data_IF_136622302819
#
_entry.id   IF_136622302819
#
_cell.length_a   1.000
_cell.length_b   1.000
_cell.length_c   1.000
_cell.angle_alpha   90.00
_cell.angle_beta   90.00
_cell.angle_gamma   90.00
#
_symmetry.space_group_name_H-M   'P 1'
#
loop_
_entity.id
_entity.type
_entity.pdbx_description
1 polymer ?
#
# COMPACT_ATOMS: atom_id res chain seq x y z
N UNK A 1 -10.84 9.60 -1.53
CA UNK A 1 -11.88 9.13 -2.17
C UNK A 1 -11.95 9.97 -3.73
N UNK A 2 -12.43 11.11 -3.63
CA UNK A 2 -12.03 12.39 -4.74
C UNK A 2 -11.26 12.25 -5.08
N UNK A 3 -9.89 12.74 -4.57
CA UNK A 3 -8.49 12.92 -5.09
C UNK A 3 -8.61 11.48 -6.45
N UNK A 4 -8.58 10.54 -5.73
CA UNK A 4 -7.92 9.30 -6.58
C UNK A 4 -8.84 9.25 -7.40
N UNK A 5 -10.05 9.41 -7.55
CA UNK A 5 -11.31 9.45 -8.58
C UNK A 5 -10.91 10.17 -9.73
N UNK A 6 -10.07 11.25 -9.76
CA UNK A 6 -9.57 12.54 -10.98
C UNK A 6 -8.38 11.84 -11.42
N UNK A 7 -7.08 11.27 -10.28
CA UNK A 7 -6.20 11.05 -10.96
C UNK A 7 -6.56 9.48 -11.74
N UNK A 8 -7.28 8.46 -11.33
CA UNK A 8 -7.46 7.52 -12.22
C UNK A 8 -8.42 8.10 -12.96
N UNK A 9 -9.56 8.85 -13.27
CA UNK A 9 -9.86 9.18 -14.71
C UNK A 9 -8.83 9.61 -15.11
N UNK A 10 -7.68 10.73 -14.68
CA UNK A 10 -6.43 11.37 -16.07
C UNK A 10 -5.76 10.36 -16.49
N UNK A 11 -5.77 9.14 -16.16
CA UNK A 11 -4.47 8.19 -16.48
C UNK A 11 -5.26 6.84 -16.80
N UNK A 12 -6.76 6.69 -17.16
CA UNK A 12 -7.36 5.91 -17.39
C UNK A 12 -7.34 4.47 -16.83
N UNK A 13 -7.37 4.79 -15.36
CA UNK A 13 -6.80 3.29 -14.58
C UNK A 13 -7.88 3.46 -13.78
N UNK A 14 -8.51 1.89 -13.04
CA UNK A 14 -9.36 1.71 -12.28
C UNK A 14 -9.34 2.04 -10.54
N UNK A 15 -9.65 2.88 -10.69
CA UNK A 15 -10.47 3.20 -8.78
C UNK A 15 -10.99 2.10 -8.13
N UNK A 16 -10.31 2.41 -7.10
CA UNK A 16 -10.46 1.01 -6.05
C UNK A 16 -10.95 1.69 -4.48
N UNK A 17 -12.49 1.27 -4.24
CA UNK A 17 -13.00 1.81 -3.06
C UNK A 17 -12.40 0.96 -1.54
N UNK A 18 -11.09 0.18 -1.50
CA UNK A 18 -10.68 -0.43 -0.97
C UNK A 18 -9.41 -0.80 -0.97
N UNK A 19 -8.30 -0.86 -0.22
CA UNK A 19 -7.14 -1.69 -0.56
C UNK A 19 -7.33 -3.11 -1.06
N UNK A 20 -8.00 -3.93 -0.54
CA UNK A 20 -8.50 -5.29 -0.51
C UNK A 20 -9.06 -5.52 -1.55
N UNK A 21 -9.91 -4.72 -2.40
CA UNK A 21 -10.41 -4.71 -3.45
C UNK A 21 -9.19 -4.84 -5.13
N UNK A 22 -8.51 -3.76 -4.38
CA UNK A 22 -6.83 -3.47 -5.16
C UNK A 22 -5.95 -4.68 -5.48
N UNK A 23 -5.87 -5.12 -4.15
CA UNK A 23 -5.01 -6.25 -3.50
C UNK A 23 -5.70 -7.86 -4.07
N UNK A 24 -7.16 -8.04 -4.66
CA UNK A 24 -7.64 -9.44 -5.46
C UNK A 24 -6.96 -8.95 -6.67
N UNK A 25 -6.79 -7.75 -7.29
CA UNK A 25 -6.76 -7.57 -9.00
C UNK A 25 -5.07 -7.60 -9.12
N UNK A 26 -4.25 -7.40 -8.50
CA UNK A 26 -3.01 -7.58 -8.83
C UNK A 26 -1.68 -8.53 -7.49
N UNK A 27 -0.28 -8.64 -8.38
CA UNK A 27 0.71 -9.19 -7.65
C UNK A 27 1.52 -8.72 -6.69
N UNK A 28 1.64 -7.44 -6.93
CA UNK A 28 2.21 -6.40 -6.36
C UNK A 28 1.72 -4.84 -6.18
N UNK A 29 1.72 -4.42 -4.92
CA UNK A 29 1.40 -3.13 -4.61
C UNK A 29 2.40 -1.82 -4.24
N UNK A 30 2.34 -0.65 -4.75
CA UNK A 30 3.14 0.46 -4.33
C UNK A 30 2.65 1.49 -3.47
N UNK A 31 3.51 1.37 -1.76
CA UNK A 31 2.63 1.97 -0.82
C UNK A 31 3.37 3.74 -0.79
N UNK A 32 2.98 4.54 -1.16
CA UNK A 32 3.58 6.02 -1.18
C UNK A 32 3.07 7.13 -0.11
N UNK A 33 2.34 6.05 0.89
CA UNK A 33 1.44 7.04 1.43
C UNK A 33 1.92 7.55 2.93
N UNK A 34 2.37 9.06 3.30
CA UNK A 34 2.96 9.38 4.45
C UNK A 34 2.65 9.00 5.77
N UNK A 35 1.45 8.74 6.10
CA UNK A 35 1.47 8.48 7.53
C UNK A 35 0.91 6.87 7.98
N UNK A 36 0.65 5.98 6.98
CA UNK A 36 -0.18 5.13 7.21
C UNK A 36 0.78 3.68 6.67
N UNK A 37 2.27 3.56 6.42
CA UNK A 37 2.72 2.46 5.83
C UNK A 37 2.82 1.02 6.63
N UNK A 38 3.03 1.21 8.14
CA UNK A 38 2.64 0.04 8.68
C UNK A 38 1.24 -0.91 8.55
N UNK A 39 0.57 0.20 8.56
CA UNK A 39 -1.42 -1.19 8.66
C UNK A 39 -1.80 -1.12 6.57
N UNK A 40 -0.82 -0.90 5.87
CA UNK A 40 -1.38 -1.22 4.63
C UNK A 40 -0.04 -2.17 4.24
N UNK A 41 0.98 -2.10 5.09
CA UNK A 41 2.25 -3.09 4.39
C UNK A 41 1.60 -4.26 5.53
N UNK A 42 1.25 -4.32 6.30
CA UNK A 42 0.77 -5.38 6.97
C UNK A 42 -0.15 -6.40 6.37
N UNK A 43 -1.18 -5.76 6.14
CA UNK A 43 -2.17 -6.35 4.80
C UNK A 43 -1.73 -6.66 3.88
N UNK A 44 -1.22 -5.69 3.40
CA UNK A 44 -0.48 -6.17 1.82
C UNK A 44 0.08 -7.59 2.10
N UNK A 45 1.31 -7.94 2.93
CA UNK A 45 1.59 -8.85 3.31
C UNK A 45 1.32 -10.39 3.50
N UNK A 46 0.32 -9.68 4.20
CA UNK A 46 -1.24 -11.17 4.93
C UNK A 46 -1.92 -11.51 3.64
N UNK A 47 -2.12 -10.72 3.03
CA UNK A 47 -2.69 -10.69 1.33
C UNK A 47 -1.78 -11.60 0.07
N UNK A 48 -0.66 -11.89 0.48
CA UNK A 48 0.43 -12.68 -0.02
C UNK A 48 1.32 -11.61 -1.68
N UNK A 49 0.71 -10.18 -1.44
CA UNK A 49 1.68 -9.44 -2.30
C UNK A 49 2.73 -8.71 -1.75
N UNK A 50 3.76 -8.88 -3.40
CA UNK A 50 4.84 -8.18 -3.38
C UNK A 50 4.51 -6.28 -3.06
N UNK A 51 6.03 -5.87 -2.14
CA UNK A 51 5.59 -5.06 -1.78
C UNK A 51 6.97 -3.97 -2.27
N UNK A 52 6.62 -2.72 -3.07
CA UNK A 52 7.52 -1.55 -2.71
C UNK A 52 6.99 -0.28 -1.79
N UNK A 53 7.57 0.24 -0.65
CA UNK A 53 7.35 1.05 -0.34
C UNK A 53 8.06 1.75 0.01
N UNK A 54 7.98 3.22 -0.05
CA UNK A 54 8.43 4.67 -0.02
C UNK A 54 8.75 5.30 0.78
N UNK A 55 10.24 5.85 1.11
CA UNK A 55 11.09 6.19 2.14
C UNK A 55 9.98 7.13 2.91
N UNK A 56 10.18 7.21 4.15
CA UNK A 56 10.74 6.01 4.77
C UNK A 56 10.08 4.89 5.29
N UNK A 57 10.26 3.86 5.17
CA UNK A 57 9.58 2.87 5.31
C UNK A 57 8.47 2.47 6.48
N UNK A 58 9.10 3.34 7.52
CA UNK A 58 8.28 3.40 8.95
C UNK A 58 8.26 4.47 9.38
N UNK A 59 7.51 5.31 10.47
CA UNK A 59 7.75 6.05 11.52
C UNK A 59 9.01 5.85 12.53
N UNK A 60 9.04 4.95 12.73
CA UNK A 60 10.33 4.33 13.94
C UNK A 60 10.84 3.59 13.60
N UNK A 61 12.31 2.89 13.45
CA UNK A 61 13.37 1.32 13.39
C UNK A 61 12.15 0.64 13.93
N UNK A 62 11.30 0.43 15.43
CA UNK A 62 10.74 -0.31 16.01
C UNK A 62 9.99 -1.28 15.34
N UNK A 63 9.08 -0.08 14.62
CA UNK A 63 8.13 -0.62 13.21
C UNK A 63 8.66 -1.32 12.30
N UNK A 64 9.63 -1.56 12.00
CA UNK A 64 10.03 -1.91 10.76
C UNK A 64 10.65 -2.85 10.98
N UNK A 65 11.10 -3.48 12.55
CA UNK A 65 11.98 -4.27 12.75
C UNK A 65 10.94 -5.74 12.84
N UNK A 66 9.38 -4.85 13.30
CA UNK A 66 8.53 -6.00 12.89
C UNK A 66 8.21 -6.49 11.67
N UNK A 67 8.52 -6.21 10.69
CA UNK A 67 8.15 -6.72 9.20
C UNK A 67 9.81 -7.31 9.12
N UNK A 68 10.83 -6.68 9.29
CA UNK A 68 12.35 -7.47 8.98
C UNK A 68 12.70 -8.39 9.72
N UNK A 69 12.11 -9.23 10.55
CA UNK A 69 12.27 -9.93 11.46
C UNK A 69 11.58 -11.43 10.81
N UNK A 70 11.05 -11.49 9.83
CA UNK A 70 9.78 -12.28 9.56
C UNK A 70 10.74 -13.41 8.64
#
# INVERSE_FOLDING_TARGET
MIKSKGYCKKYNVKAYDSLEALQNECDAVTIVTRQRHISMLLQTVAAGKHIFIEKPITKTVAEAEVYLHW
#
